data_IF_542283780411
#
_entry.id   IF_542283780411
#
_cell.length_a   1.000
_cell.length_b   1.000
_cell.length_c   1.000
_cell.angle_alpha   90.00
_cell.angle_beta   90.00
_cell.angle_gamma   90.00
#
_symmetry.space_group_name_H-M   'P 1'
#
loop_
_entity.id
_entity.type
_entity.pdbx_description
1 polymer ?
#
# COMPACT_ATOMS: atom_id res chain seq x y z
N UNK A 1 12.77 -7.60 -1.33
CA UNK A 1 13.36 -6.39 -1.30
C UNK A 1 12.08 -5.22 -1.14
N UNK A 2 12.32 -4.25 -0.30
CA UNK A 2 11.22 -3.16 -0.01
C UNK A 2 10.99 -2.46 -1.42
N UNK A 3 9.85 -1.79 -1.57
CA UNK A 3 9.39 -1.00 -2.78
C UNK A 3 9.48 0.37 -1.58
N UNK A 4 10.03 1.50 -2.00
CA UNK A 4 10.16 2.83 -1.43
C UNK A 4 8.68 2.78 -1.35
N UNK A 5 8.53 3.17 0.03
CA UNK A 5 7.23 3.67 0.41
C UNK A 5 7.63 5.52 1.53
N UNK A 6 8.54 6.00 1.13
CA UNK A 6 8.82 7.44 1.11
C UNK A 6 10.04 7.87 0.25
N UNK A 7 9.20 9.87 0.13
CA UNK A 7 10.63 10.15 -0.59
C UNK A 7 11.74 10.07 -0.41
N UNK A 8 12.31 10.08 0.87
CA UNK A 8 13.27 9.42 1.17
C UNK A 8 14.29 8.70 0.39
N UNK A 9 13.46 7.04 0.23
CA UNK A 9 13.82 6.19 -0.33
C UNK A 9 13.86 6.10 -1.95
N UNK A 10 13.08 7.54 -2.48
CA UNK A 10 12.90 7.27 -3.36
C UNK A 10 14.60 8.30 -3.86
N UNK A 11 14.64 8.65 -3.31
CA UNK A 11 16.19 9.70 -3.51
C UNK A 11 17.40 9.14 -3.29
N UNK A 12 17.20 8.22 -2.35
CA UNK A 12 18.18 6.89 -2.01
C UNK A 12 18.55 6.52 -3.86
N UNK A 13 17.58 5.94 -4.09
CA UNK A 13 17.47 5.49 -4.98
C UNK A 13 17.54 6.16 -6.62
N UNK A 14 17.77 7.43 -6.19
CA UNK A 14 18.18 8.70 -7.76
C UNK A 14 16.60 8.47 -8.59
N UNK A 15 15.47 8.49 -8.06
CA UNK A 15 14.43 8.55 -8.62
C UNK A 15 13.68 9.42 -8.42
N UNK A 16 13.65 10.28 -9.70
CA UNK A 16 12.31 11.42 -9.67
C UNK A 16 11.38 11.59 -9.35
N UNK A 17 10.21 10.22 -9.75
CA UNK A 17 8.88 9.86 -9.89
C UNK A 17 9.20 8.71 -9.95
N UNK A 18 7.91 8.01 -8.99
CA UNK A 18 7.37 6.93 -9.57
C UNK A 18 6.73 5.94 -11.37
N UNK A 19 7.21 5.16 -11.30
CA UNK A 19 6.01 4.67 -13.25
C UNK A 19 4.90 4.01 -12.06
N UNK A 20 5.10 3.43 -11.46
CA UNK A 20 3.55 3.21 -10.74
C UNK A 20 3.63 3.34 -9.14
N UNK A 21 2.33 3.78 -8.38
CA UNK A 21 1.83 4.35 -7.31
C UNK A 21 1.05 3.02 -6.56
N UNK A 22 1.56 2.12 -6.24
CA UNK A 22 -0.02 1.08 -5.58
C UNK A 22 -0.24 1.73 -4.12
N UNK A 23 -1.47 1.52 -3.97
CA UNK A 23 -2.15 2.45 -2.70
C UNK A 23 -2.99 0.70 -2.28
N UNK A 24 -2.69 0.64 -0.95
CA UNK A 24 -3.18 -0.84 -0.40
C UNK A 24 -3.80 0.13 1.45
N UNK A 25 -4.92 -0.73 1.59
CA UNK A 25 -5.80 -0.19 2.98
C UNK A 25 -5.28 -1.17 3.88
N UNK A 26 -3.78 -2.03 4.02
CA UNK A 26 -3.73 -3.13 4.58
C UNK A 26 -2.00 -2.41 4.91
N UNK A 27 -1.42 -2.53 5.99
CA UNK A 27 -0.11 -2.55 6.63
C UNK A 27 0.62 -3.14 5.10
N UNK A 28 1.87 -2.41 4.57
CA UNK A 28 2.51 -2.87 3.67
C UNK A 28 3.82 -3.90 4.12
N UNK A 29 3.34 -5.81 4.10
CA UNK A 29 4.63 -6.56 4.10
C UNK A 29 4.59 -7.43 2.94
N UNK A 30 6.32 -7.30 2.77
CA UNK A 30 7.09 -7.72 1.73
C UNK A 30 6.36 -9.13 2.43
N UNK A 31 5.75 -9.98 1.53
CA UNK A 31 5.46 -11.37 1.80
C UNK A 31 4.21 -11.87 0.67
N UNK A 32 3.95 -12.88 0.13
CA UNK A 32 3.84 -13.57 -1.30
C UNK A 32 2.14 -13.78 -0.73
N UNK A 33 1.59 -14.14 0.53
CA UNK A 33 0.31 -13.51 0.68
C UNK A 33 -0.41 -12.24 0.68
N UNK A 34 0.52 -11.73 0.46
CA UNK A 34 -0.02 -9.84 0.42
C UNK A 34 0.02 -9.39 -1.48
N UNK A 35 -1.11 -9.38 -1.56
CA UNK A 35 -1.63 -9.10 -3.34
C UNK A 35 -0.64 -7.98 -3.82
N UNK A 36 -0.56 -6.95 -2.89
CA UNK A 36 -0.18 -5.81 -3.70
C UNK A 36 1.35 -5.85 -3.18
N UNK A 37 2.09 -6.48 -2.78
CA UNK A 37 3.62 -7.20 -2.63
C UNK A 37 3.82 -7.78 -3.97
N UNK A 38 3.24 -8.75 -4.08
CA UNK A 38 2.95 -9.85 -5.59
C UNK A 38 3.07 -8.89 -6.19
N UNK A 39 2.34 -8.04 -6.87
CA UNK A 39 2.00 -7.01 -8.06
C UNK A 39 3.23 -6.10 -8.09
N UNK A 40 3.87 -5.55 -6.80
CA UNK A 40 5.01 -4.32 -6.81
C UNK A 40 6.14 -4.95 -7.03
N UNK A 41 6.13 -6.47 -6.97
CA UNK A 41 7.31 -7.02 -7.22
C UNK A 41 7.50 -7.54 -9.03
N UNK A 42 6.06 -7.93 -9.67
CA UNK A 42 6.68 -8.47 -10.77
C UNK A 42 6.28 -7.18 -11.44
N UNK A 43 5.86 -5.89 -11.33
CA UNK A 43 6.02 -4.76 -12.48
C UNK A 43 7.57 -4.23 -11.60
N UNK A 44 8.27 -4.28 -10.42
CA UNK A 44 9.77 -4.29 -10.38
C UNK A 44 10.45 -4.81 -11.23
N UNK A 45 10.32 -6.31 -11.04
CA UNK A 45 11.25 -7.29 -12.26
C UNK A 45 10.90 -6.75 -13.74
N UNK A 46 9.62 -6.43 -13.68
CA UNK A 46 9.63 -6.30 -15.01
C UNK A 46 10.34 -4.76 -15.58
N UNK A 47 10.95 -3.79 -14.75
CA UNK A 47 11.77 -2.95 -14.57
C UNK A 47 11.12 -1.71 -14.42
N UNK A 48 9.86 -1.34 -13.96
CA UNK A 48 9.16 -0.20 -13.60
C UNK A 48 9.40 0.40 -12.16
N UNK A 49 9.35 1.44 -11.96
CA UNK A 49 9.85 2.46 -10.52
C UNK A 49 8.26 2.03 -9.89
N UNK A 50 8.21 0.89 -8.67
CA UNK A 50 6.88 1.23 -8.34
C UNK A 50 7.37 1.77 -6.80
N UNK A 51 6.62 2.67 -6.54
CA UNK A 51 6.09 2.80 -5.13
C UNK A 51 5.06 2.21 -4.45
N UNK A 52 4.77 2.09 -2.79
CA UNK A 52 3.80 1.68 -2.21
C UNK A 52 3.44 3.01 -1.35
N UNK A 53 1.76 3.33 -1.24
CA UNK A 53 1.13 3.88 -0.27
C UNK A 53 0.62 2.91 0.68
N UNK A 54 1.05 2.23 2.37
CA UNK A 54 -0.03 1.91 2.84
C UNK A 54 -0.81 2.53 3.72
N UNK A 55 -1.98 2.14 4.16
CA UNK A 55 -2.97 3.08 4.83
C UNK A 55 -2.70 4.18 4.98
N UNK A 56 -2.43 5.22 3.65
CA UNK A 56 -2.94 6.91 4.16
C UNK A 56 -3.49 7.29 4.66
N UNK A 57 -4.17 8.44 5.71
CA UNK A 57 -4.83 8.81 6.26
C UNK A 57 -5.67 9.60 5.34
N UNK A 58 -6.73 9.70 5.29
CA UNK A 58 -7.83 10.08 4.06
C UNK A 58 -8.17 11.36 4.39
N UNK A 59 -8.11 11.62 5.79
CA UNK A 59 -7.80 13.21 5.81
C UNK A 59 -7.15 14.30 5.82
N UNK A 60 -5.70 13.30 5.56
CA UNK A 60 -4.45 14.27 4.94
C UNK A 60 -4.34 14.34 3.45
N UNK A 61 -4.62 15.14 2.58
CA UNK A 61 -4.16 15.18 1.45
C UNK A 61 -2.62 14.73 1.07
N UNK A 62 -1.65 15.48 1.75
CA UNK A 62 -0.41 15.91 2.08
C UNK A 62 0.29 13.89 1.73
N UNK A 63 -0.65 12.78 2.51
CA UNK A 63 -0.41 11.20 2.84
C UNK A 63 -0.27 10.72 1.52
N UNK A 64 -1.73 10.41 0.42
CA UNK A 64 -1.58 10.46 -0.79
C UNK A 64 -0.71 10.35 -1.65
N UNK A 65 -0.38 11.59 -1.45
CA UNK A 65 0.55 12.09 -1.97
C UNK A 65 2.16 12.34 -1.71
N UNK A 66 2.41 11.82 -0.92
CA UNK A 66 3.35 11.63 -0.40
C UNK A 66 4.35 11.06 -1.68
N UNK A 67 4.18 10.07 -1.68
CA UNK A 67 4.86 9.56 -3.41
C UNK A 67 5.38 10.79 -4.38
N UNK A 68 4.86 11.41 -4.57
CA UNK A 68 4.27 12.64 -5.98
C UNK A 68 3.34 11.66 -6.92
N UNK A 69 3.35 12.05 -7.92
CA UNK A 69 2.50 11.59 -8.92
C UNK A 69 2.98 10.49 -9.79
N UNK A 70 2.80 9.42 -10.21
CA UNK A 70 3.36 8.35 -10.99
C UNK A 70 3.31 8.84 -12.38
N UNK A 71 4.23 8.07 -13.04
CA UNK A 71 4.17 8.20 -14.45
C UNK A 71 3.66 7.57 -15.56
N UNK A 72 2.53 6.31 -14.85
CA UNK A 72 1.99 5.74 -16.03
C UNK A 72 0.52 5.55 -14.94
N UNK A 73 0.44 5.12 -14.14
CA UNK A 73 -1.14 5.34 -13.09
C UNK A 73 -0.82 4.80 -11.42
N UNK A 74 -1.81 5.07 -10.95
CA UNK A 74 -2.06 4.83 -9.88
C UNK A 74 -3.06 3.16 -9.52
N UNK A 75 -2.55 2.25 -8.68
CA UNK A 75 -3.48 0.93 -8.43
C UNK A 75 -3.80 1.07 -7.17
N UNK A 76 -4.84 0.53 -6.95
CA UNK A 76 -5.47 0.81 -5.40
C UNK A 76 -6.21 -0.79 -5.07
N UNK A 77 -5.85 -0.38 -4.32
CA UNK A 77 -6.40 -2.40 -3.58
C UNK A 77 -7.21 -1.87 -2.66
N UNK A 78 -7.58 -3.02 -1.77
CA UNK A 78 -9.05 -2.46 -0.39
C UNK A 78 -8.00 -3.72 0.41
N UNK A 79 -6.96 -4.37 0.04
CA UNK A 79 -6.10 -4.68 1.07
C UNK A 79 -6.39 -6.43 0.66
N UNK A 80 -6.14 -7.44 1.55
CA UNK A 80 -6.42 -8.83 1.31
C UNK A 80 -7.41 -9.49 2.41
N UNK A 81 -7.70 -8.46 3.36
CA UNK A 81 -8.78 -8.97 4.31
C UNK A 81 -10.03 -7.97 4.19
N UNK A 82 -11.10 -9.24 3.69
CA UNK A 82 -12.34 -8.39 3.21
C UNK A 82 -13.06 -8.11 3.98
N UNK A 83 -13.70 -6.56 3.84
CA UNK A 83 -14.33 -5.64 4.66
C UNK A 83 -15.29 -6.27 5.73
N UNK A 84 -16.19 -7.75 5.47
CA UNK A 84 -16.81 -8.00 6.12
C UNK A 84 -16.30 -8.56 7.20
N UNK A 85 -15.25 -9.07 7.43
CA UNK A 85 -14.79 -9.51 7.90
C UNK A 85 -13.45 -8.53 8.55
N UNK A 86 -13.24 -8.05 8.58
CA UNK A 86 -12.22 -6.75 9.32
C UNK A 86 -13.54 -6.16 10.20
N UNK A 87 -14.18 -5.46 10.12
CA UNK A 87 -15.36 -4.95 10.37
C UNK A 87 -16.35 -5.84 11.66
N UNK A 88 -16.79 -6.98 11.50
CA UNK A 88 -17.47 -7.81 12.20
C UNK A 88 -17.00 -9.26 12.09
N UNK A 89 -17.32 -9.74 13.20
CA UNK A 89 -17.53 -11.41 14.26
C UNK A 89 -18.59 -12.21 12.72
N UNK A 90 -18.37 -13.29 13.36
CA UNK A 90 -19.09 -14.12 12.48
C UNK A 90 -20.29 -14.12 12.62
N UNK A 91 -20.86 -13.82 14.17
CA UNK A 91 -22.46 -13.32 14.57
C UNK A 91 -22.67 -12.12 14.05
N UNK A 92 -21.96 -11.51 13.05
CA UNK A 92 -22.26 -9.87 12.94
C UNK A 92 -22.06 -8.73 13.18
N UNK A 93 -21.63 -9.12 14.74
CA UNK A 93 -21.22 -8.16 15.48
C UNK A 93 -20.30 -7.35 15.38
N UNK A 94 -20.46 -5.75 15.40
CA UNK A 94 -18.95 -5.07 14.97
C UNK A 94 -17.97 -4.90 15.42
N UNK A 95 -16.69 -5.31 15.39
CA UNK A 95 -15.33 -5.15 15.83
C UNK A 95 -14.95 -4.10 16.42
N UNK A 96 -14.33 -4.03 17.26
CA UNK A 96 -13.61 -2.83 18.13
C UNK A 96 -12.70 -2.57 17.97
N UNK A 97 -11.56 -3.56 17.35
CA UNK A 97 -10.04 -3.60 16.77
C UNK A 97 -10.18 -4.35 15.79
N UNK A 98 -8.94 -3.59 15.15
CA UNK A 98 -8.80 -3.95 13.31
C UNK A 98 -7.45 -4.66 13.56
N UNK A 99 -7.17 -5.98 13.67
CA UNK A 99 -6.23 -7.12 13.43
C UNK A 99 -4.64 -6.54 12.72
N UNK A 100 -5.16 -5.59 11.61
CA UNK A 100 -4.08 -5.65 10.58
C UNK A 100 -3.69 -4.26 10.40
N UNK A 101 -4.38 -3.08 11.50
CA UNK A 101 -3.53 -1.30 11.77
C UNK A 101 -2.49 -1.63 13.17
N UNK A 102 -1.56 -1.24 12.84
CA UNK A 102 -0.53 -0.99 13.78
C UNK A 102 -1.04 0.03 14.94
N UNK A 103 -1.24 -1.02 16.14
CA UNK A 103 -1.65 -0.26 17.41
C UNK A 103 -3.32 -0.99 17.47
N UNK A 104 -4.02 -1.80 16.77
CA UNK A 104 -5.54 -2.46 17.01
C UNK A 104 -6.29 -1.22 16.13
#
# INVERSE_FOLDING_TARGET
>A
MLLPTTKEELKQRAWNRPDVILVTGDTYIDSPHIGVAVIGRVLADAGYRVGVIAQPDIKAEADICRLGEPRLFWGVTGGCMDSMVANYTATKKKRHDDDLTPGG
#
